data_IF_588290250250
#
_entry.id   IF_588290250250
#
_cell.length_a   1.000
_cell.length_b   1.000
_cell.length_c   1.000
_cell.angle_alpha   90.00
_cell.angle_beta   90.00
_cell.angle_gamma   90.00
#
_symmetry.space_group_name_H-M   'P 1'
#
loop_
_entity.id
_entity.type
_entity.pdbx_description
1 polymer ?
#
# COMPACT_ATOMS: atom_id res chain seq x y z
N UNK A 1 -1.37 -14.82 3.14
CA UNK A 1 -2.51 -14.46 2.90
C UNK A 1 -1.53 -13.69 1.76
N UNK A 2 -2.51 -13.97 0.13
CA UNK A 2 -2.48 -12.60 -0.73
C UNK A 2 -2.83 -11.43 -0.35
N UNK A 3 -2.10 -10.57 -0.68
CA UNK A 3 -2.42 -9.06 -0.69
C UNK A 3 -3.69 -8.80 -1.24
N UNK A 4 -4.16 -7.87 -0.38
CA UNK A 4 -5.84 -7.18 -0.94
C UNK A 4 -6.49 -6.35 0.37
N UNK A 5 -7.63 -6.16 0.20
CA UNK A 5 -8.62 -4.96 1.27
C UNK A 5 -8.74 -5.98 2.63
N UNK A 6 -8.59 -6.85 2.60
CA UNK A 6 -8.67 -7.83 3.60
C UNK A 6 -7.89 -8.96 3.95
N UNK A 7 -6.79 -8.68 3.29
CA UNK A 7 -5.54 -9.46 3.81
C UNK A 7 -4.71 -9.40 4.79
N UNK A 8 -4.67 -8.49 5.62
CA UNK A 8 -3.75 -8.04 6.64
C UNK A 8 -4.90 -8.51 7.50
N UNK A 9 -4.05 -8.53 9.13
CA UNK A 9 -4.31 -9.23 10.31
C UNK A 9 -4.41 -7.97 10.76
N UNK A 10 -5.08 -7.33 12.06
CA UNK A 10 -5.54 -6.23 12.96
C UNK A 10 -4.12 -6.18 14.07
N UNK A 11 -3.38 -6.92 13.79
CA UNK A 11 -2.11 -6.87 14.82
C UNK A 11 -1.24 -6.24 14.12
N UNK A 12 -1.46 -6.09 12.59
CA UNK A 12 -0.43 -5.22 11.75
C UNK A 12 -0.69 -3.70 11.85
N UNK A 13 -1.77 -3.43 12.28
CA UNK A 13 -2.36 -2.39 11.69
C UNK A 13 -1.68 -0.94 12.65
N UNK A 14 -1.16 -1.02 13.35
CA UNK A 14 -0.09 0.07 13.67
C UNK A 14 1.33 0.08 12.76
N UNK A 15 1.89 -0.58 12.36
CA UNK A 15 2.93 -1.02 11.24
C UNK A 15 2.14 -0.38 9.66
N UNK A 16 0.99 -0.73 9.45
CA UNK A 16 -0.09 -0.37 8.06
C UNK A 16 0.36 1.32 8.41
N UNK A 17 -0.40 1.74 9.49
CA UNK A 17 -0.44 3.62 9.31
C UNK A 17 0.86 3.97 9.89
N UNK A 18 2.32 3.90 10.06
CA UNK A 18 3.39 4.19 9.78
C UNK A 18 3.96 3.73 8.69
N UNK A 19 3.37 2.94 8.48
CA UNK A 19 3.93 2.64 6.83
C UNK A 19 3.23 3.83 5.76
N UNK A 20 2.04 4.44 6.13
CA UNK A 20 1.36 4.56 5.23
C UNK A 20 1.94 6.56 5.73
N UNK A 21 2.30 6.76 6.77
CA UNK A 21 2.93 8.04 7.07
C UNK A 21 4.13 8.12 6.71
N UNK A 22 5.04 7.20 6.77
CA UNK A 22 6.36 7.64 6.67
C UNK A 22 6.43 7.40 5.01
N UNK A 23 5.10 6.43 4.58
CA UNK A 23 5.26 7.15 2.97
C UNK A 23 5.22 8.58 2.44
N UNK A 24 4.43 9.21 3.01
CA UNK A 24 3.75 10.56 3.02
C UNK A 24 5.16 11.43 3.28
N UNK A 25 5.85 11.33 4.68
CA UNK A 25 7.25 12.08 5.04
C UNK A 25 8.19 11.99 4.23
N UNK A 26 8.34 10.56 3.08
CA UNK A 26 8.88 10.55 2.18
C UNK A 26 8.53 11.15 0.77
N UNK A 27 7.40 12.21 0.98
CA UNK A 27 6.91 12.43 -0.32
C UNK A 27 6.80 11.31 -1.68
N UNK A 28 6.64 10.12 -1.36
CA UNK A 28 5.89 9.41 -2.64
C UNK A 28 4.98 9.79 -3.50
N UNK A 29 5.13 9.35 -4.62
CA UNK A 29 4.43 9.86 -6.10
C UNK A 29 2.55 8.81 -5.71
N UNK A 30 1.74 9.18 -6.61
CA UNK A 30 0.58 8.39 -6.36
C UNK A 30 0.69 6.85 -6.94
N UNK A 31 -0.13 6.39 -6.16
CA UNK A 31 -0.50 4.99 -7.00
C UNK A 31 -0.26 4.66 -9.16
N UNK A 32 -0.75 5.58 -9.74
CA UNK A 32 -0.89 6.03 -11.34
C UNK A 32 0.52 6.31 -11.58
N UNK A 33 1.23 7.50 -11.02
CA UNK A 33 2.05 7.89 -11.49
C UNK A 33 3.16 7.34 -11.22
N UNK A 34 3.33 5.94 -10.49
CA UNK A 34 4.33 5.06 -10.23
C UNK A 34 4.05 3.99 -11.45
N UNK A 35 2.76 3.44 -11.66
CA UNK A 35 2.39 2.98 -12.56
C UNK A 35 3.08 3.54 -14.09
N UNK A 36 2.85 4.84 -14.28
CA UNK A 36 3.35 5.50 -15.80
C UNK A 36 4.85 5.01 -15.31
N UNK A 37 5.61 5.49 -14.29
CA UNK A 37 7.27 5.28 -13.75
C UNK A 37 7.72 4.06 -14.65
N UNK A 38 6.49 2.86 -14.69
CA UNK A 38 6.95 1.51 -14.91
C UNK A 38 6.92 1.19 -16.53
N UNK A 39 6.18 2.26 -16.86
CA UNK A 39 5.54 1.60 -18.49
C UNK A 39 4.42 0.58 -18.14
N UNK A 40 3.39 1.11 -16.73
CA UNK A 40 2.29 0.36 -17.00
C UNK A 40 1.15 0.59 -16.94
N UNK A 41 0.15 -0.54 -17.27
CA UNK A 41 -1.28 0.69 -17.60
C UNK A 41 -1.80 1.52 -16.26
N UNK A 42 -2.11 2.68 -15.97
CA UNK A 42 -2.64 3.13 -14.44
C UNK A 42 -4.06 2.85 -14.54
N UNK A 43 -4.58 2.93 -13.36
CA UNK A 43 -5.77 2.57 -13.10
C UNK A 43 -6.64 3.27 -13.79
N UNK A 44 -8.01 2.66 -14.19
CA UNK A 44 -9.26 4.04 -14.70
C UNK A 44 -10.43 4.22 -14.10
N UNK A 45 -10.32 3.34 -12.33
CA UNK A 45 -10.94 2.94 -11.78
C UNK A 45 -10.84 2.43 -10.74
N UNK A 46 -11.76 3.00 -8.97
CA UNK A 46 -11.82 1.77 -7.85
C UNK A 46 -11.80 0.49 -8.12
N UNK A 47 -12.71 0.07 -9.03
CA UNK A 47 -13.27 -0.96 -9.32
C UNK A 47 -12.48 -1.84 -9.83
N UNK A 48 -11.66 -1.32 -10.93
CA UNK A 48 -10.28 -1.86 -11.63
C UNK A 48 -8.94 -2.25 -10.68
N UNK A 49 -8.89 -0.83 -9.59
CA UNK A 49 -7.84 -1.58 -9.12
C UNK A 49 -7.70 -2.15 -7.73
N UNK A 50 -9.18 -2.52 -7.57
CA UNK A 50 -9.55 -3.59 -6.31
C UNK A 50 -10.11 -5.01 -6.82
N UNK A 51 -10.02 -5.04 -7.94
CA UNK A 51 -10.65 -6.05 -8.75
C UNK A 51 -12.20 -6.51 -8.32
N UNK A 52 -12.93 -5.49 -7.81
CA UNK A 52 -14.67 -5.75 -7.64
C UNK A 52 -15.39 -5.09 -8.19
N UNK A 53 -16.21 -5.98 -9.09
CA UNK A 53 -17.07 -5.83 -9.61
C UNK A 53 -17.98 -5.14 -9.11
N UNK A 54 -18.73 -4.93 -7.72
CA UNK A 54 -20.07 -4.80 -7.40
C UNK A 54 -19.90 -3.24 -6.83
N UNK A 55 -20.67 -2.31 -7.55
CA UNK A 55 -20.92 -1.37 -6.81
C UNK A 55 -21.50 -0.78 -5.63
N UNK A 56 -22.19 -1.99 -4.86
CA UNK A 56 -22.51 -1.66 -3.93
C UNK A 56 -21.56 -2.01 -2.48
N UNK A 57 -20.52 -2.17 -2.70
CA UNK A 57 -19.16 -2.65 -2.20
C UNK A 57 -18.64 -1.04 -1.02
N UNK A 58 -19.06 -1.62 0.15
CA UNK A 58 -18.97 -0.26 1.23
C UNK A 58 -17.55 -0.01 1.48
N UNK A 59 -16.48 -0.81 1.05
CA UNK A 59 -15.25 -0.72 0.76
C UNK A 59 -14.93 0.52 -0.10
N UNK A 60 -15.24 0.07 -1.53
CA UNK A 60 -15.28 1.01 -2.79
C UNK A 60 -15.43 2.43 -2.08
N UNK A 61 -17.04 2.61 -2.10
CA UNK A 61 -17.39 3.76 -1.11
C UNK A 61 -16.63 4.48 -0.04
N UNK A 62 -16.51 3.68 0.75
CA UNK A 62 -15.29 4.30 1.81
C UNK A 62 -13.92 4.94 1.03
N UNK A 63 -13.57 4.07 0.29
CA UNK A 63 -12.18 4.17 -0.33
C UNK A 63 -12.01 5.75 -1.42
N UNK A 64 -13.53 6.02 -2.15
CA UNK A 64 -13.53 6.69 -3.48
C UNK A 64 -14.11 8.07 -2.33
N UNK A 65 -14.60 7.87 -1.14
CA UNK A 65 -14.80 9.03 -0.55
C UNK A 65 -13.44 9.58 0.39
N UNK A 66 -12.24 8.84 0.55
CA UNK A 66 -11.42 8.98 1.51
C UNK A 66 -10.40 9.81 0.15
N UNK A 67 -10.76 9.49 -1.23
CA UNK A 67 -9.88 10.32 -2.06
C UNK A 67 -10.63 10.77 -2.83
N UNK A 68 -11.81 11.66 -2.89
CA UNK A 68 -12.40 12.77 -3.23
C UNK A 68 -13.43 12.24 -4.46
N UNK A 69 -13.40 10.65 -4.43
CA UNK A 69 -13.67 10.27 -6.11
C UNK A 69 -12.70 10.24 -7.22
N UNK A 70 -11.14 10.53 -7.20
CA UNK A 70 -10.34 10.36 -7.74
C UNK A 70 -9.41 9.31 -7.64
N UNK A 71 -8.77 8.56 -8.26
CA UNK A 71 -8.58 7.82 -8.31
C UNK A 71 -7.06 8.10 -8.90
N UNK A 72 -6.44 9.06 -9.20
CA UNK A 72 -5.53 9.66 -9.72
C UNK A 72 -4.74 10.37 -8.09
N UNK A 73 -5.71 10.55 -6.81
CA UNK A 73 -5.27 10.77 -5.52
C UNK A 73 -4.77 9.31 -4.38
N UNK A 74 -5.22 8.23 -4.93
CA UNK A 74 -4.50 6.87 -4.68
C UNK A 74 -3.13 6.87 -4.37
N UNK A 75 -2.89 7.12 -2.99
CA UNK A 75 -1.27 7.01 -2.53
C UNK A 75 -0.62 5.72 -2.97
N UNK A 76 0.56 5.80 -2.82
CA UNK A 76 1.45 5.01 -3.55
C UNK A 76 1.28 3.11 -2.63
N UNK A 77 1.95 3.43 -1.11
CA UNK A 77 1.48 2.41 -0.29
C UNK A 77 -0.07 2.09 -0.30
N UNK A 78 -1.04 2.76 0.19
CA UNK A 78 -2.32 2.01 0.53
C UNK A 78 -2.66 1.65 -0.92
N UNK A 79 -2.72 2.22 -1.80
CA UNK A 79 -2.61 1.49 -3.30
C UNK A 79 -1.54 0.33 -3.92
N UNK A 80 -0.81 -0.06 -3.45
CA UNK A 80 -0.19 -1.37 -3.54
C UNK A 80 -0.82 -2.17 -2.77
N UNK A 81 -1.17 -1.96 -1.14
CA UNK A 81 -1.69 -3.24 -0.41
C UNK A 81 -3.05 -3.05 -0.23
N UNK A 82 -4.09 -2.49 -1.37
CA UNK A 82 -5.35 -2.94 -1.61
C UNK A 82 -5.42 -3.30 -3.27
N UNK A 83 -3.94 -3.27 -3.78
CA UNK A 83 -4.15 -3.69 -5.33
C UNK A 83 -4.61 -5.14 -5.32
N UNK A 84 -5.30 -5.49 -6.30
CA UNK A 84 -6.13 -6.92 -6.91
C UNK A 84 -4.88 -7.67 -6.90
N UNK A 85 -4.69 -8.75 -6.05
CA UNK A 85 -3.68 -9.89 -6.46
C UNK A 85 -3.42 -10.27 -7.54
N UNK A 86 -2.38 -10.00 -8.27
CA UNK A 86 -1.98 -10.42 -9.84
C UNK A 86 -1.48 -11.73 -9.28
N UNK A 87 -1.53 -12.47 -10.50
CA UNK A 87 -0.68 -13.86 -10.42
C UNK A 87 0.46 -13.41 -10.58
N UNK A 88 1.20 -15.10 -9.55
CA UNK A 88 2.92 -14.84 -9.18
C UNK A 88 3.48 -14.63 -10.90
N UNK A 89 3.04 -14.62 -11.78
CA UNK A 89 4.05 -14.63 -12.89
C UNK A 89 3.73 -12.86 -13.66
N UNK A 90 3.58 -11.83 -12.69
CA UNK A 90 3.45 -11.13 -13.15
C UNK A 90 4.31 -9.84 -12.49
N UNK A 91 5.14 -9.49 -13.57
CA UNK A 91 6.48 -7.98 -13.04
C UNK A 91 5.33 -7.25 -11.35
N UNK A 92 4.47 -6.66 -12.10
CA UNK A 92 3.93 -5.85 -10.56
C UNK A 92 3.77 -6.78 -9.71
N UNK A 93 3.31 -8.08 -9.20
CA UNK A 93 2.49 -8.39 -8.37
C UNK A 93 4.65 -8.80 -7.11
N UNK A 94 5.81 -8.99 -8.15
CA UNK A 94 6.60 -8.92 -7.77
C UNK A 94 7.50 -7.72 -7.10
N UNK A 95 7.03 -6.16 -7.83
CA UNK A 95 7.18 -5.53 -7.14
C UNK A 95 6.87 -4.68 -6.04
N UNK A 96 5.46 -5.37 -6.24
CA UNK A 96 4.60 -4.94 -4.86
C UNK A 96 5.33 -5.61 -3.29
N UNK A 97 5.59 -7.06 -3.62
CA UNK A 97 6.59 -7.88 -2.68
C UNK A 97 7.74 -7.27 -2.26
N UNK A 98 8.77 -6.74 -3.32
CA UNK A 98 9.93 -6.22 -2.91
C UNK A 98 9.37 -5.06 -2.49
N UNK A 99 8.70 -4.46 -2.48
CA UNK A 99 8.41 -2.84 -2.23
C UNK A 99 8.10 -2.61 -0.59
N UNK A 100 7.26 -4.17 -0.35
CA UNK A 100 6.98 -4.09 1.12
C UNK A 100 7.96 -4.83 1.76
N UNK A 101 8.68 -5.77 1.16
CA UNK A 101 9.69 -6.34 1.68
C UNK A 101 10.97 -5.66 2.35
N UNK A 102 11.46 -4.50 1.50
CA UNK A 102 12.31 -3.29 1.79
C UNK A 102 11.67 -2.61 2.71
N UNK A 103 10.33 -2.00 2.55
CA UNK A 103 9.83 -1.22 3.78
C UNK A 103 9.42 -1.86 5.11
N UNK A 104 9.42 -3.10 4.76
CA UNK A 104 8.84 -3.92 6.24
C UNK A 104 10.37 -4.18 6.86
N UNK A 105 11.16 -4.27 6.08
CA UNK A 105 12.50 -4.33 6.72
C UNK A 105 13.17 -3.35 7.13
N UNK A 106 13.26 -1.84 6.78
CA UNK A 106 13.66 -1.15 6.75
C UNK A 106 12.62 -0.31 8.22
N UNK A 107 11.38 -1.00 8.13
CA UNK A 107 10.63 -0.50 9.17
C UNK A 107 10.97 -1.01 10.81
N UNK A 108 11.34 -2.47 10.69
CA UNK A 108 12.01 -3.33 11.36
C UNK A 108 13.18 -2.91 12.38
N UNK A 109 14.16 -2.62 11.19
CA UNK A 109 15.49 -2.24 11.51
C UNK A 109 15.58 -0.74 12.22
N UNK A 110 14.48 0.38 11.88
CA UNK A 110 14.35 1.51 12.60
C UNK A 110 13.62 1.01 14.03
N UNK A 111 12.61 0.28 13.93
CA UNK A 111 11.77 -0.14 15.92
C UNK A 111 12.93 -0.91 16.31
N UNK A 112 13.61 -1.89 15.69
CA UNK A 112 14.70 -2.37 15.92
C UNK A 112 15.72 -1.08 17.15
N UNK A 113 16.53 -0.09 15.67
CA UNK A 113 17.47 1.21 16.44
C UNK A 113 16.73 1.55 17.70
N UNK A 114 15.35 2.36 17.59
CA UNK A 114 14.68 2.62 18.68
C UNK A 114 15.19 2.31 19.75
N UNK A 115 14.34 0.55 20.00
CA UNK A 115 14.44 -0.11 20.69
C UNK A 115 15.85 0.11 21.51
N UNK A 116 16.73 0.08 20.88
CA UNK A 116 18.24 -0.44 21.34
C UNK A 116 18.78 0.96 22.01
N UNK A 117 18.36 1.63 21.46
CA UNK A 117 18.55 3.43 21.49
C UNK A 117 18.20 3.63 23.14
N UNK A 118 16.92 3.50 23.37
CA UNK A 118 16.13 3.22 24.68
C UNK A 118 16.80 2.57 25.55
N UNK A 119 17.06 1.53 25.52
CA UNK A 119 17.68 0.34 26.49
C UNK A 119 19.12 0.94 26.85
N UNK A 120 19.94 1.74 25.44
CA UNK A 120 21.25 1.96 25.85
C UNK A 120 21.15 3.65 27.30
N UNK A 121 19.97 4.37 26.34
CA UNK A 121 19.86 5.40 27.05
C UNK A 121 19.51 5.31 28.82
N UNK A 122 18.94 4.11 29.03
CA UNK A 122 18.18 3.72 30.57
C UNK A 122 19.31 2.57 31.25
#
# INVERSE_FOLDING_TARGET
GAFGVKGISEIFRIIEIFGINSARDLGLCSLNDFCHFLNLKPYSSFEDMLGLESSNNQILKDLKRLYNNNIENVELYPGLMMEKTKPANNIGSMIALHTLLVVLFYQIQLILFEIIAFILMN
#
